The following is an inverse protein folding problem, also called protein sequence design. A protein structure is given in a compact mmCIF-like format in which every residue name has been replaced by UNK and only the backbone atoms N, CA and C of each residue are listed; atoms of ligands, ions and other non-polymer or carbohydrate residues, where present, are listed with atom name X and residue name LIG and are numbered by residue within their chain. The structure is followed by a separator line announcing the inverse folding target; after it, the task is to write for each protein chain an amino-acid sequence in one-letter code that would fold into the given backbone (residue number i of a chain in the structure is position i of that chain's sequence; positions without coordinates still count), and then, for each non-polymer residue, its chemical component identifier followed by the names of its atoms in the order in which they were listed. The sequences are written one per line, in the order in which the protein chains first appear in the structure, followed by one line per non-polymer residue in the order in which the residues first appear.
data_IF_828545644080
#
_entry.id   IF_828545644080
#
_cell.length_a   1.000
_cell.length_b   1.000
_cell.length_c   1.000
_cell.angle_alpha   90.00
_cell.angle_beta   90.00
_cell.angle_gamma   90.00
#
_symmetry.space_group_name_H-M   'P 1'
#
loop_
_entity.id
_entity.type
_entity.pdbx_description
1 polymer ?
#
# COMPACT_ATOMS: atom_id res chain seq x y z
N UNK A 1 9.25 -8.68 4.25
CA UNK A 1 10.52 -7.89 4.37
C UNK A 1 11.39 -7.54 3.04
N UNK A 2 11.70 -8.66 2.63
CA UNK A 2 12.92 -8.89 1.93
C UNK A 2 12.03 -8.39 0.40
N UNK A 3 11.13 -8.72 0.33
CA UNK A 3 10.36 -8.11 -1.21
C UNK A 3 10.44 -6.63 -1.05
N UNK A 4 9.50 -6.21 0.11
CA UNK A 4 9.15 -4.75 -0.21
C UNK A 4 10.06 -3.92 0.36
N UNK A 5 11.49 -4.34 1.14
CA UNK A 5 11.68 -2.84 1.68
C UNK A 5 13.43 -3.11 1.23
N UNK A 6 13.74 -4.58 1.03
CA UNK A 6 15.14 -5.22 0.40
C UNK A 6 15.25 -4.90 -0.83
N UNK A 7 13.90 -5.34 -1.30
CA UNK A 7 14.03 -4.96 -3.34
C UNK A 7 13.96 -3.78 -3.23
N UNK A 8 12.96 -2.85 -2.82
CA UNK A 8 13.15 -1.58 -3.07
C UNK A 8 14.25 -0.75 -2.85
N UNK A 9 15.42 -1.22 -1.72
CA UNK A 9 16.53 -0.87 -1.58
C UNK A 9 17.46 -1.29 -2.25
N UNK A 10 17.62 -2.41 -2.97
CA UNK A 10 18.44 -2.50 -3.57
C UNK A 10 18.21 -1.47 -5.25
N UNK A 11 16.92 -1.82 -5.40
CA UNK A 11 16.66 -0.85 -6.94
C UNK A 11 17.00 0.29 -6.80
N UNK A 12 16.53 1.20 -5.91
CA UNK A 12 16.51 2.51 -5.59
C UNK A 12 18.13 2.87 -5.67
N UNK A 13 18.85 2.19 -4.61
CA UNK A 13 20.73 2.51 -4.91
C UNK A 13 20.98 2.11 -6.11
N UNK A 14 20.85 1.13 -6.76
CA UNK A 14 20.99 0.72 -8.15
C UNK A 14 20.72 1.78 -9.16
N UNK A 15 19.26 2.46 -8.95
CA UNK A 15 19.06 3.84 -9.58
C UNK A 15 20.18 5.01 -9.73
N UNK A 16 20.33 4.91 -8.45
CA UNK A 16 21.39 6.28 -7.95
C UNK A 16 22.91 6.02 -8.73
N UNK A 17 23.21 4.94 -8.65
CA UNK A 17 24.51 4.23 -9.34
C UNK A 17 24.16 4.23 -10.75
N UNK A 18 23.17 3.80 -11.11
CA UNK A 18 23.55 4.02 -12.70
C UNK A 18 22.55 5.40 -13.05
N UNK A 19 22.44 6.58 -12.51
CA UNK A 19 21.68 7.89 -12.77
C UNK A 19 20.59 7.38 -13.51
N UNK A 20 19.92 6.93 -12.80
CA UNK A 20 17.97 6.99 -13.45
C UNK A 20 17.26 8.50 -13.14
N UNK A 21 16.85 9.31 -14.01
CA UNK A 21 15.98 10.16 -13.70
C UNK A 21 15.44 10.15 -12.91
N UNK A 22 14.22 9.12 -12.55
CA UNK A 22 13.18 9.52 -11.83
C UNK A 22 12.75 7.61 -11.78
N UNK A 23 12.76 7.58 -11.03
CA UNK A 23 12.62 6.57 -9.80
C UNK A 23 10.62 6.52 -9.41
N UNK A 24 9.89 5.77 -9.76
CA UNK A 24 8.71 5.34 -9.36
C UNK A 24 8.02 4.57 -8.31
N UNK A 25 7.73 4.46 -7.23
CA UNK A 25 7.47 3.52 -6.31
C UNK A 25 6.16 3.62 -6.10
N UNK A 26 5.32 2.62 -6.65
CA UNK A 26 4.09 2.15 -6.47
C UNK A 26 4.26 1.64 -5.33
N UNK A 27 3.66 2.17 -4.17
CA UNK A 27 2.72 1.75 -2.88
C UNK A 27 1.04 2.11 -3.04
N UNK A 28 0.59 1.77 -1.45
CA UNK A 28 -0.87 1.51 -1.29
C UNK A 28 -1.46 2.33 -0.36
N UNK A 29 -2.69 2.71 -0.22
CA UNK A 29 -3.61 2.72 0.79
C UNK A 29 -3.39 2.40 2.52
N UNK A 30 -2.80 0.99 2.40
CA UNK A 30 -2.56 -0.16 3.27
C UNK A 30 -1.23 0.58 3.98
N UNK A 31 -0.16 1.38 3.43
CA UNK A 31 0.89 2.11 3.85
C UNK A 31 0.80 2.91 5.20
N UNK A 32 -0.28 3.60 4.86
CA UNK A 32 -1.10 4.58 5.87
C UNK A 32 -1.87 3.97 6.91
N UNK A 33 -1.34 4.42 8.17
CA UNK A 33 -1.27 3.85 9.80
C UNK A 33 -1.65 2.07 9.70
N UNK A 34 -0.45 1.43 9.05
CA UNK A 34 -0.87 0.03 8.42
C UNK A 34 -1.04 -0.75 9.70
N UNK A 35 -2.20 -1.46 9.71
CA UNK A 35 -2.44 -2.38 10.45
C UNK A 35 -1.90 -3.86 10.33
N UNK A 36 -1.10 -3.95 9.66
CA UNK A 36 -0.24 -5.15 8.80
C UNK A 36 0.92 -5.81 8.79
N UNK A 37 1.64 -6.12 8.44
CA UNK A 37 3.52 -6.46 8.12
C UNK A 37 3.77 -6.18 6.53
N UNK A 38 2.64 -6.37 5.63
CA UNK A 38 2.78 -5.66 4.30
C UNK A 38 2.23 -4.15 4.24
N UNK A 39 1.50 -3.65 4.78
CA UNK A 39 0.81 -1.91 5.04
C UNK A 39 3.00 -1.66 5.73
N UNK A 40 3.13 -2.16 6.63
CA UNK A 40 3.95 -1.60 7.31
C UNK A 40 5.70 -1.58 6.36
N UNK A 41 5.62 -2.77 5.60
CA UNK A 41 6.70 -3.47 5.25
C UNK A 41 6.84 -1.88 3.89
N UNK A 42 5.34 -1.29 3.14
CA UNK A 42 4.97 -0.24 2.16
C UNK A 42 5.71 0.63 2.55
N UNK A 43 5.29 1.41 3.99
CA UNK A 43 5.49 1.95 4.56
C UNK A 43 6.98 2.70 4.77
N UNK A 44 7.64 1.98 5.30
CA UNK A 44 9.60 1.12 5.43
C UNK A 44 9.82 1.70 3.79
N UNK A 45 9.65 1.15 2.78
CA UNK A 45 9.96 1.55 1.82
C UNK A 45 9.65 2.85 1.03
N UNK A 46 8.59 3.79 1.57
CA UNK A 46 8.57 4.87 1.15
C UNK A 46 9.53 5.56 1.94
N UNK A 47 9.48 5.04 3.60
CA UNK A 47 10.75 6.41 4.45
C UNK A 47 11.99 6.52 3.54
N UNK A 48 12.27 4.95 3.54
CA UNK A 48 13.70 4.52 2.24
C UNK A 48 13.64 5.55 1.36
N UNK A 49 12.95 5.78 0.15
CA UNK A 49 13.01 6.31 -1.00
C UNK A 49 13.06 7.50 -0.60
N UNK A 50 12.09 8.18 0.23
CA UNK A 50 12.21 9.64 0.46
C UNK A 50 13.17 10.53 1.43
N UNK A 51 13.87 9.55 2.15
CA UNK A 51 15.21 9.85 2.60
C UNK A 51 16.22 9.99 2.09
N UNK A 52 16.41 9.07 1.33
CA UNK A 52 17.46 9.10 0.01
C UNK A 52 17.34 9.98 -0.68
N UNK A 53 16.29 10.63 -1.10
CA UNK A 53 15.89 11.58 -2.16
C UNK A 53 16.48 12.68 -0.90
N UNK A 54 16.26 12.78 -0.04
CA UNK A 54 16.32 14.26 0.64
C UNK A 54 17.75 14.59 1.17
N UNK A 55 18.72 13.69 0.97
CA UNK A 55 19.76 13.15 1.13
C UNK A 55 20.48 13.67 -0.40
N UNK A 56 20.16 12.96 -1.02
CA UNK A 56 20.93 13.26 -2.49
C UNK A 56 20.76 14.54 -3.28
N UNK A 57 19.23 15.12 -2.83
CA UNK A 57 19.03 16.87 -3.09
C UNK A 57 19.80 17.76 -2.29
N UNK A 58 20.26 17.33 -0.95
CA UNK A 58 21.40 17.72 -0.21
C UNK A 58 22.95 18.49 -1.19
N UNK A 59 23.36 17.46 -1.68
CA UNK A 59 24.36 17.04 -2.16
C UNK A 59 24.62 17.33 -3.61
N UNK A 60 23.71 17.26 -4.03
CA UNK A 60 23.50 17.07 -5.85
C UNK A 60 22.36 17.86 -6.03
N UNK A 61 22.72 19.04 -7.26
CA UNK A 61 21.31 19.12 -8.02
C UNK A 61 20.63 18.50 -8.89
N UNK A 62 21.56 18.00 -9.34
CA UNK A 62 21.11 16.81 -10.49
C UNK A 62 20.83 15.04 -10.06
N UNK A 63 20.27 14.80 -8.75
CA UNK A 63 19.90 13.44 -8.41
C UNK A 63 18.83 12.48 -8.75
N UNK A 64 19.08 11.41 -8.87
CA UNK A 64 17.46 11.12 -9.28
C UNK A 64 16.23 11.14 -8.40
N UNK A 65 15.13 11.40 -9.28
CA UNK A 65 14.12 11.86 -8.79
C UNK A 65 13.16 10.89 -8.09
N UNK A 66 13.55 10.47 -6.90
CA UNK A 66 12.27 9.18 -6.02
C UNK A 66 10.85 9.76 -5.67
N UNK A 67 9.85 9.47 -6.51
CA UNK A 67 8.66 9.82 -6.47
C UNK A 67 7.18 8.35 -6.15
N UNK A 68 6.94 8.73 -5.16
CA UNK A 68 5.87 7.77 -4.41
C UNK A 68 4.21 8.14 -4.74
N UNK A 69 3.85 6.59 -5.22
CA UNK A 69 2.26 7.03 -5.54
C UNK A 69 1.52 5.86 -4.43
N UNK A 70 0.77 6.55 -3.61
CA UNK A 70 -0.68 5.75 -3.09
C UNK A 70 -1.97 5.66 -3.92
N UNK A 71 -2.26 4.53 -3.68
CA UNK A 71 -3.64 4.63 -4.46
C UNK A 71 -4.50 3.21 -3.62
N UNK A 72 -5.46 2.86 -3.52
CA UNK A 72 -6.32 1.62 -3.33
C UNK A 72 -6.00 0.63 -4.10
N UNK A 73 -7.53 -0.34 -3.97
CA UNK A 73 -7.14 -1.72 -5.20
C UNK A 73 -7.38 -1.62 -6.50
N UNK A 74 -6.85 -2.12 -7.91
CA UNK A 74 -6.92 -1.92 -8.85
C UNK A 74 -8.01 -2.93 -9.14
N UNK A 75 -8.98 -2.88 -9.76
CA UNK A 75 -10.07 -3.89 -10.06
C UNK A 75 -9.33 -5.05 -11.23
N UNK A 76 -9.52 -6.73 -11.02
CA UNK A 76 -8.96 -7.43 -11.83
C UNK A 76 -7.62 -7.29 -11.88
N UNK A 77 -7.29 -7.05 -10.90
CA UNK A 77 -5.45 -6.92 -10.37
C UNK A 77 -5.52 -9.07 -10.41
N UNK A 78 -4.61 -9.66 -10.13
CA UNK A 78 -3.87 -11.33 -9.64
C UNK A 78 -4.20 -10.81 -8.77
N UNK A 79 -5.04 -12.03 -7.92
CA UNK A 79 -4.71 -12.30 -7.13
C UNK A 79 -6.54 -11.48 -6.17
N UNK A 80 -6.66 -10.40 -6.71
CA UNK A 80 -7.48 -9.55 -5.74
C UNK A 80 -9.46 -10.19 -6.35
N UNK A 81 -10.02 -9.36 -5.27
CA UNK A 81 -11.55 -10.14 -4.89
C UNK A 81 -12.27 -10.38 -5.56
N UNK A 82 -11.95 -9.54 -7.31
CA UNK A 82 -12.89 -9.91 -8.18
C UNK A 82 -12.10 -11.15 -9.12
N UNK A 83 -11.56 -11.75 -9.68
CA UNK A 83 -11.17 -13.10 -10.19
C UNK A 83 -11.10 -13.65 -8.53
N UNK A 84 -10.98 -13.64 -7.72
CA UNK A 84 -11.53 -14.11 -6.74
C UNK A 84 -12.91 -14.80 -6.29
N UNK A 85 -14.18 -14.11 -6.69
CA UNK A 85 -15.15 -13.94 -7.07
C UNK A 85 -15.79 -14.48 -7.99
N UNK A 86 -15.48 -14.34 -8.92
CA UNK A 86 -15.47 -15.38 -10.20
C UNK A 86 -15.23 -17.02 -9.64
N UNK A 87 -14.19 -17.13 -9.63
CA UNK A 87 -13.86 -18.36 -9.42
C UNK A 87 -14.46 -19.28 -8.32
N UNK A 88 -15.36 -18.72 -7.16
CA UNK A 88 -16.35 -19.16 -6.39
C UNK A 88 -17.21 -18.97 -6.92
N UNK A 89 -17.95 -18.09 -7.56
CA UNK A 89 -19.14 -17.95 -8.91
C UNK A 89 -19.18 -19.42 -9.40
N UNK A 90 -17.86 -19.47 -10.40
CA UNK A 90 -17.83 -20.57 -11.48
C UNK A 90 -17.91 -22.04 -10.39
N UNK A 91 -17.41 -22.08 -9.24
CA UNK A 91 -17.13 -23.64 -8.84
C UNK A 91 -18.85 -23.82 -7.65
N UNK A 92 -20.29 -22.94 -8.07
CA UNK A 92 -21.50 -22.65 -7.40
C UNK A 92 -21.66 -22.48 -6.44
N UNK A 93 -20.57 -21.48 -5.81
CA UNK A 93 -20.59 -20.54 -4.19
C UNK A 93 -19.75 -22.04 -3.33
N UNK A 94 -19.90 -21.13 -2.10
CA UNK A 94 -20.70 -20.06 -1.71
C UNK A 94 -19.56 -19.12 -1.67
N UNK A 95 -20.05 -17.42 -2.08
CA UNK A 95 -19.19 -16.35 -2.12
C UNK A 95 -18.84 -15.82 -0.42
N UNK A 96 -16.97 -15.67 -0.28
CA UNK A 96 -16.85 -15.36 0.84
C UNK A 96 -16.67 -14.46 1.62
N UNK A 97 -16.92 -13.53 1.88
CA UNK A 97 -16.68 -12.05 2.38
C UNK A 97 -16.15 -11.92 3.70
N UNK A 98 -15.55 -11.38 4.14
CA UNK A 98 -14.76 -11.14 5.69
C UNK A 98 -15.59 -10.39 6.58
N UNK A 99 -16.24 -9.34 6.28
CA UNK A 99 -17.37 -8.14 7.01
C UNK A 99 -18.53 -8.00 6.05
N UNK A 100 -19.98 -7.84 6.62
CA UNK A 100 -21.14 -7.49 5.65
C UNK A 100 -20.52 -5.17 5.58
N UNK A 101 -19.61 -4.74 6.53
CA UNK A 101 -19.39 -3.39 6.28
C UNK A 101 -18.44 -3.29 6.07
N UNK A 102 -17.79 -4.09 5.57
CA UNK A 102 -16.39 -3.51 4.91
C UNK A 102 -16.19 -3.05 3.38
N UNK A 103 -16.06 -1.91 3.63
CA UNK A 103 -15.57 -1.28 2.10
C UNK A 103 -14.29 -1.36 1.29
N UNK A 104 -13.95 -1.07 0.44
CA UNK A 104 -12.13 -0.70 -0.72
C UNK A 104 -13.14 0.81 -1.15
N UNK A 105 -12.11 1.18 -1.92
CA UNK A 105 -11.96 1.80 -3.31
C UNK A 105 -11.15 1.01 -4.41
N UNK A 106 -11.63 1.13 -5.26
CA UNK A 106 -11.39 0.78 -6.59
C UNK A 106 -10.99 1.50 -7.87
N UNK A 107 -9.95 1.37 -8.15
CA UNK A 107 -9.50 2.28 -9.87
C UNK A 107 -9.12 0.89 -10.72
N UNK A 108 -9.45 1.29 -11.78
CA UNK A 108 -9.52 0.37 -13.24
C UNK A 108 -7.74 0.21 -13.43
N UNK A 109 -6.86 -0.45 -13.87
CA UNK A 109 -6.07 -0.65 -14.68
C UNK A 109 -5.58 0.72 -14.80
N UNK A 110 -5.97 0.86 -16.40
CA UNK A 110 -6.20 1.96 -17.67
C UNK A 110 -5.33 3.12 -16.08
N UNK A 111 -6.26 3.41 -15.38
CA UNK A 111 -6.46 4.87 -14.98
C UNK A 111 -5.59 4.79 -13.79
N UNK A 112 -4.91 3.43 -13.35
CA UNK A 112 -4.36 4.02 -12.51
C UNK A 112 -2.89 3.92 -13.02
N UNK A 113 -2.64 3.06 -14.20
CA UNK A 113 -1.47 3.34 -14.86
C UNK A 113 -0.81 4.96 -15.49
N UNK A 114 -2.05 5.34 -16.26
CA UNK A 114 -2.20 6.88 -16.55
C UNK A 114 -2.06 8.08 -15.37
N UNK A 115 -2.30 7.54 -14.17
CA UNK A 115 -2.43 8.29 -12.53
C UNK A 115 -0.52 8.30 -12.64
N UNK A 116 -0.29 6.82 -12.56
CA UNK A 116 1.24 6.90 -12.26
C UNK A 116 2.39 7.41 -13.39
N UNK A 117 1.68 7.55 -14.51
CA UNK A 117 2.55 8.43 -15.56
C UNK A 117 2.59 9.64 -15.44
N UNK A 118 1.53 10.51 -15.38
CA UNK A 118 1.32 11.66 -14.53
C UNK A 118 1.80 12.14 -13.61
N UNK A 119 1.78 11.39 -12.70
CA UNK A 119 2.50 11.97 -11.16
C UNK A 119 4.34 11.50 -11.79
N UNK A 120 5.10 10.58 -12.81
CA UNK A 120 6.05 10.71 -12.66
C UNK A 120 6.30 11.89 -13.78
N UNK A 121 5.29 12.40 -14.25
CA UNK A 121 6.20 14.03 -15.09
C UNK A 121 5.58 15.11 -14.38
N UNK A 122 4.84 14.83 -12.91
CA UNK A 122 4.33 15.98 -11.87
C UNK A 122 5.51 16.17 -10.79
N UNK A 123 6.12 15.29 -10.36
CA UNK A 123 7.06 14.98 -9.47
C UNK A 123 8.86 15.71 -9.54
N UNK A 124 9.20 16.46 -8.72
CA UNK A 124 10.34 16.47 -8.82
C UNK A 124 11.29 15.89 -7.23
N UNK A 125 10.56 15.17 -7.16
CA UNK A 125 10.82 14.29 -5.79
C UNK A 125 11.15 14.62 -4.82
N UNK A 126 11.02 13.22 -3.56
CA UNK A 126 10.31 13.41 -2.34
C UNK A 126 9.22 13.16 -2.28
N UNK A 127 8.34 13.64 -3.19
CA UNK A 127 6.35 13.71 -3.51
C UNK A 127 6.45 12.52 -2.92
N UNK A 128 5.26 12.05 -1.86
CA UNK A 128 4.03 11.37 -2.28
C UNK A 128 2.40 11.55 -2.90
N UNK A 129 2.14 11.26 -3.88
CA UNK A 129 1.36 11.23 -4.43
C UNK A 129 0.03 10.30 -4.01
N UNK A 130 -0.90 11.17 -3.47
CA UNK A 130 -2.31 10.47 -3.15
C UNK A 130 -3.24 10.61 -4.70
N UNK A 131 -3.78 9.49 -5.01
CA UNK A 131 -4.73 9.34 -6.10
C UNK A 131 -6.22 9.07 -5.78
N UNK A 132 -7.08 9.88 -6.03
CA UNK A 132 -8.98 10.46 -5.77
C UNK A 132 -9.07 8.97 -6.35
N UNK A 133 -9.48 8.31 -5.14
CA UNK A 133 -10.25 7.18 -5.42
C UNK A 133 -11.47 7.01 -6.03
N UNK A 134 -12.10 8.23 -5.98
CA UNK A 134 -13.96 8.30 -6.07
C UNK A 134 -14.64 7.36 -4.65
N UNK A 135 -15.94 7.43 -4.91
CA UNK A 135 -16.42 6.43 -3.86
C UNK A 135 -16.72 4.99 -3.95
N UNK A 136 -16.10 4.84 -2.27
CA UNK A 136 -16.01 3.49 -1.70
C UNK A 136 -16.90 2.19 -2.17
N UNK A 137 -16.26 0.81 -2.07
CA UNK A 137 -17.40 -0.07 -2.42
C UNK A 137 -17.28 -1.00 -1.52
N UNK A 138 -18.72 -1.18 -1.25
CA UNK A 138 -18.92 -2.77 -0.32
C UNK A 138 -18.98 -3.29 -0.66
N UNK A 139 -17.92 -4.34 0.01
CA UNK A 139 -17.49 -5.25 -0.49
C UNK A 139 -18.99 -6.85 -0.71
N UNK A 140 -19.58 -6.28 -0.02
CA UNK A 140 -21.30 -7.24 0.11
C UNK A 140 -21.72 -6.81 -1.38
N UNK A 141 -21.60 -5.92 -1.57
CA UNK A 141 -22.87 -6.03 -2.76
C UNK A 141 -21.78 -5.63 -4.22
N UNK A 142 -20.60 -5.83 -4.20
CA UNK A 142 -19.95 -6.54 -4.90
C UNK A 142 -20.30 -7.85 -5.71
N UNK A 143 -20.26 -8.31 -4.59
CA UNK A 143 -20.18 -9.57 -4.43
C UNK A 143 -22.03 -10.07 -5.11
N UNK A 144 -23.44 -9.49 -4.46
CA UNK A 144 -24.58 -9.92 -5.22
C UNK A 144 -24.42 -9.30 -6.60
N UNK A 145 -23.81 -7.97 -6.73
CA UNK A 145 -24.06 -7.57 -8.50
C UNK A 145 -23.19 -8.78 -9.19
N UNK A 146 -22.08 -9.31 -8.73
CA UNK A 146 -21.17 -10.27 -9.39
C UNK A 146 -22.18 -11.59 -9.72
N UNK A 147 -22.79 -11.84 -8.52
CA UNK A 147 -23.46 -12.90 -9.07
C UNK A 147 -24.83 -12.67 -9.77
N UNK A 148 -25.46 -11.67 -9.67
CA UNK A 148 -26.22 -11.36 -10.24
C UNK A 148 -26.05 -11.26 -11.92
N UNK A 149 -24.81 -10.72 -12.74
CA UNK A 149 -23.98 -10.65 -13.53
C UNK A 149 -23.77 -12.31 -14.01
N UNK A 150 -23.39 -12.88 -13.48
CA UNK A 150 -23.70 -14.40 -13.65
C UNK A 150 -24.71 -15.16 -14.06
N UNK A 151 -25.88 -14.42 -13.99
CA UNK A 151 -27.13 -15.08 -13.97
C UNK A 151 -27.90 -15.85 -12.87
N UNK A 152 -27.20 -15.57 -11.59
CA UNK A 152 -27.65 -16.57 -10.11
C UNK A 152 -28.57 -15.68 -9.27
N UNK A 153 -29.33 -15.88 -8.64
CA UNK A 153 -29.82 -14.76 -7.19
C UNK A 153 -29.08 -15.08 -6.16
N UNK A 154 -28.73 -13.89 -5.56
CA UNK A 154 -27.82 -13.85 -4.43
C UNK A 154 -28.69 -14.19 -3.16
N UNK A 155 -27.91 -15.33 -2.60
CA UNK A 155 -29.02 -15.62 -1.23
C UNK A 155 -30.08 -17.27 -1.18
N UNK A 156 -29.85 -17.45 -2.84
CA UNK A 156 -30.18 -18.38 -3.61
C UNK A 156 -29.88 -19.85 -4.33
N UNK A 157 -29.44 -19.01 -5.36
CA UNK A 157 -28.67 -20.25 -5.99
C UNK A 157 -27.28 -20.25 -5.49
N UNK A 158 -26.73 -18.73 -4.95
CA UNK A 158 -25.12 -18.78 -4.79
C UNK A 158 -25.33 -18.12 -3.17
N UNK A 159 -24.86 -18.74 -1.91
CA UNK A 159 -24.75 -17.67 -0.73
C UNK A 159 -23.73 -16.73 -0.32
N UNK A 160 -23.67 -15.66 0.43
CA UNK A 160 -22.42 -15.08 0.77
C UNK A 160 -22.43 -15.32 2.36
N UNK A 161 -21.24 -16.00 2.69
CA UNK A 161 -20.68 -16.36 3.62
C UNK A 161 -19.67 -15.25 4.62
N UNK A 162 -19.97 -14.69 5.49
CA UNK A 162 -18.94 -13.84 6.12
C UNK A 162 -18.10 -14.67 7.23
N UNK A 163 -16.85 -14.36 7.23
CA UNK A 163 -15.69 -15.03 7.48
C UNK A 163 -15.36 -14.58 8.74
N UNK A 164 -15.69 -13.15 9.24
CA UNK A 164 -14.43 -12.40 9.98
C UNK A 164 -13.82 -12.05 9.32
N UNK A 165 -13.58 -10.46 9.73
CA UNK A 165 -11.90 -10.00 9.21
C UNK A 165 -10.86 -10.96 9.58
N UNK A 166 -9.81 -10.65 8.27
CA UNK A 166 -8.58 -11.06 8.60
C UNK A 166 -7.54 -10.23 9.83
N UNK A 167 -6.33 -11.10 10.45
CA UNK A 167 -5.60 -10.64 10.98
C UNK A 167 -5.01 -9.40 10.40
N UNK A 168 -4.97 -7.77 10.72
CA UNK A 168 -4.23 -6.91 10.26
C UNK A 168 -5.19 -6.49 9.12
N UNK A 169 -6.69 -6.65 9.14
CA UNK A 169 -7.25 -5.93 8.10
C UNK A 169 -8.06 -4.88 8.66
N UNK A 170 -8.28 -4.42 7.76
CA UNK A 170 -9.05 -3.02 8.15
C UNK A 170 -10.65 -3.41 7.68
N UNK A 171 -11.73 -2.61 8.40
CA UNK A 171 -13.11 -2.25 8.13
C UNK A 171 -13.30 -1.50 6.95
N UNK A 172 -11.66 -0.31 7.04
CA UNK A 172 -12.26 0.75 5.76
C UNK A 172 -10.61 1.38 6.09
N UNK A 173 -10.37 1.39 4.68
CA UNK A 173 -8.90 1.78 4.42
C UNK A 173 -8.67 3.48 4.45
N UNK A 174 -7.50 3.81 4.63
CA UNK A 174 -7.33 5.05 4.64
C UNK A 174 -6.75 5.03 3.29
N UNK A 175 -6.83 6.67 2.44
CA UNK A 175 -5.87 7.00 1.76
C UNK A 175 -4.67 8.02 2.40
N UNK A 176 -5.17 8.55 3.70
CA UNK A 176 -4.24 9.81 4.11
C UNK A 176 -4.78 9.51 5.53
N UNK A 177 -3.33 10.01 6.20
CA UNK A 177 -3.28 9.65 7.78
C UNK A 177 -4.26 10.82 8.30
N UNK A 178 -4.20 11.12 9.59
CA UNK A 178 -5.36 12.43 10.47
C UNK A 178 -3.95 13.65 10.38
N UNK A 179 -2.96 13.25 10.32
CA UNK A 179 -2.29 14.51 10.87
C UNK A 179 -0.79 15.12 9.40
N UNK A 180 -1.49 14.42 8.04
CA UNK A 180 -1.14 14.15 6.79
C UNK A 180 -2.17 15.07 6.08
N UNK A 181 -1.49 16.55 5.59
CA UNK A 181 -1.98 17.32 4.78
C UNK A 181 -2.26 17.39 3.75
N UNK A 182 -2.72 17.48 2.85
CA UNK A 182 -2.79 17.65 0.82
C UNK A 182 -2.89 18.94 0.34
N UNK A 183 -1.51 18.83 -0.90
CA UNK A 183 -1.56 19.75 -1.56
C UNK A 183 -1.88 19.32 -3.12
N UNK A 184 -3.36 21.03 -3.74
CA UNK A 184 -3.40 19.84 -4.49
C UNK A 184 -2.41 20.04 -6.11
N UNK A 185 -2.27 19.31 -6.94
CA UNK A 185 -1.58 19.46 -8.40
C UNK A 185 -2.86 20.31 -9.05
N UNK A 186 -2.17 20.40 -10.41
CA UNK A 186 -2.80 20.74 -11.64
C UNK A 186 -3.66 19.58 -12.60
N UNK A 187 -3.35 18.83 -11.65
CA UNK A 187 -4.29 17.37 -11.80
C UNK A 187 -5.32 17.15 -10.94
N UNK A 188 -6.68 17.03 -10.69
CA UNK A 188 -7.17 17.02 -9.46
C UNK A 188 -7.75 15.49 -8.94
N UNK A 189 -7.39 14.46 -10.13
CA UNK A 189 -6.84 13.34 -9.53
C UNK A 189 -6.19 13.07 -8.49
N UNK A 190 -4.99 13.92 -8.63
CA UNK A 190 -3.70 13.61 -7.98
C UNK A 190 -3.18 14.95 -6.73
N UNK A 191 -3.12 14.14 -5.91
CA UNK A 191 -2.87 15.13 -4.68
C UNK A 191 -1.31 15.12 -3.98
N UNK A 192 -0.56 15.36 -3.35
CA UNK A 192 0.52 15.76 -2.67
C UNK A 192 0.30 15.25 -1.62
N UNK A 193 0.66 14.06 -0.40
CA UNK A 193 0.82 13.99 0.90
C UNK A 193 2.05 14.79 1.45
N UNK A 194 1.83 15.71 2.24
CA UNK A 194 2.66 16.63 3.42
C UNK A 194 3.30 15.33 4.55
N UNK A 195 4.57 14.86 4.45
CA UNK A 195 4.60 13.11 5.40
C UNK A 195 6.19 13.67 6.28
N UNK A 196 5.94 13.16 7.21
CA UNK A 196 7.19 13.48 8.17
C UNK A 196 9.08 13.18 6.97
N UNK A 197 9.48 13.90 7.22
CA UNK A 197 10.65 13.81 6.75
C UNK A 197 11.65 12.95 8.17
N UNK A 198 12.33 12.15 7.37
CA UNK A 198 13.50 11.44 7.87
C UNK A 198 15.05 11.71 7.58
N UNK A 199 15.77 11.27 8.82
CA UNK A 199 17.21 11.27 8.33
C UNK A 199 18.07 10.20 7.64
N UNK A 200 18.18 10.26 6.58
CA UNK A 200 18.97 8.84 5.69
C UNK A 200 19.63 8.04 6.10
N UNK A 201 20.46 8.96 7.29
CA UNK A 201 21.35 7.42 7.62
C UNK A 201 21.06 6.79 9.01
N UNK A 202 19.96 7.51 10.14
CA UNK A 202 19.29 6.67 10.84
C UNK A 202 18.42 5.57 10.10
N UNK A 203 17.43 6.44 8.76
CA UNK A 203 16.89 5.35 8.54
C UNK A 203 17.46 4.05 7.79
N UNK A 204 18.69 4.35 7.03
CA UNK A 204 19.72 3.25 6.50
C UNK A 204 19.84 2.17 7.49
N UNK A 205 20.50 2.40 8.35
CA UNK A 205 20.83 1.82 9.72
C UNK A 205 19.90 1.01 10.02
N UNK A 206 18.62 1.41 10.79
CA UNK A 206 17.84 0.63 10.68
C UNK A 206 16.73 -0.27 10.37
N UNK A 207 16.56 0.14 8.66
CA UNK A 207 16.48 -1.05 7.73
C UNK A 207 17.29 -1.85 7.60
N UNK A 208 18.65 -1.80 7.27
CA UNK A 208 19.89 -2.98 7.44
C UNK A 208 19.78 -3.52 8.53
N UNK A 209 19.42 -3.18 9.82
CA UNK A 209 18.83 -4.29 10.61
C UNK A 209 17.52 -4.86 10.63
N UNK A 210 16.52 -4.65 10.28
CA UNK A 210 15.86 -5.00 9.97
C UNK A 210 15.97 -6.11 8.60
N UNK A 211 16.50 -5.91 7.88
CA UNK A 211 16.58 -6.75 6.91
C UNK A 211 17.13 -8.01 7.36
N UNK A 212 18.63 -7.65 7.97
CA UNK A 212 19.39 -8.83 8.86
C UNK A 212 18.71 -9.45 9.61
N UNK A 213 17.62 -9.20 10.08
CA UNK A 213 17.08 -9.99 11.41
C UNK A 213 15.55 -10.69 10.92
N UNK A 214 15.03 -10.19 9.13
CA UNK A 214 14.20 -10.73 8.73
C UNK A 214 15.12 -11.77 7.79
N UNK A 215 16.40 -11.76 7.36
CA UNK A 215 16.89 -12.79 7.13
C UNK A 215 17.23 -14.05 7.57
N UNK A 216 17.93 -13.87 8.78
CA UNK A 216 17.72 -14.84 9.91
C UNK A 216 16.63 -15.29 10.28
N UNK A 217 15.35 -15.26 10.21
CA UNK A 217 13.93 -15.64 10.46
C UNK A 217 13.67 -15.22 11.10
N UNK A 218 14.02 -14.44 11.92
CA UNK A 218 14.02 -14.03 13.43
C UNK A 218 11.90 -12.76 13.52
N UNK A 219 11.52 -13.55 13.82
CA UNK A 219 10.19 -13.12 13.30
C UNK A 219 9.58 -12.19 14.10
N UNK A 220 9.23 -12.33 15.41
CA UNK A 220 9.20 -10.92 16.56
C UNK A 220 10.26 -9.98 16.53
N UNK A 221 11.73 -10.26 16.56
CA UNK A 221 12.23 -9.26 16.25
C UNK A 221 11.93 -8.36 15.18
N UNK A 222 12.24 -8.73 13.71
CA UNK A 222 11.33 -8.24 12.64
C UNK A 222 10.38 -7.40 12.85
N UNK A 223 9.33 -8.15 13.54
CA UNK A 223 8.16 -6.99 14.13
C UNK A 223 8.41 -5.36 14.97
N UNK A 224 9.14 -6.10 15.72
CA UNK A 224 9.55 -4.79 16.62
C UNK A 224 9.94 -3.76 16.25
N UNK A 225 10.87 -4.07 15.50
CA UNK A 225 11.98 -3.38 14.83
C UNK A 225 10.81 -2.41 13.53
N UNK A 226 10.30 -3.00 12.58
CA UNK A 226 9.14 -2.59 12.31
C UNK A 226 8.62 -1.40 12.77
N UNK A 227 7.60 -1.55 14.07
CA UNK A 227 7.16 -0.46 15.07
C UNK A 227 8.17 0.55 15.50
N UNK A 228 9.51 0.27 15.52
CA UNK A 228 10.18 1.28 15.74
C UNK A 228 10.14 2.60 14.30
N UNK A 229 10.66 1.49 13.33
CA UNK A 229 10.57 2.50 12.16
C UNK A 229 9.33 3.25 12.02
N UNK A 230 8.56 2.68 12.08
CA UNK A 230 6.99 2.97 11.73
C UNK A 230 5.91 3.05 13.09
N UNK A 231 6.27 3.99 13.80
CA UNK A 231 5.26 3.87 14.84
C UNK A 231 3.88 4.27 14.93
N UNK A 232 3.29 4.35 13.68
CA UNK A 232 2.32 4.53 13.57
C UNK A 232 1.79 2.94 13.19
N UNK A 233 2.21 1.95 12.97
CA UNK A 233 1.77 1.00 12.99
C UNK A 233 1.38 0.22 14.01
N UNK A 234 0.42 0.03 14.19
CA UNK A 234 -0.67 -0.52 15.08
C UNK A 234 -1.23 -2.24 14.51
N UNK A 235 -0.58 -3.33 15.49
CA UNK A 235 -1.58 -4.49 14.94
C UNK A 235 -2.98 -4.75 15.19
N UNK A 236 -3.32 -5.15 14.55
CA UNK A 236 -5.23 -5.46 14.72
C UNK A 236 -5.27 -7.65 14.67
N UNK A 237 -5.73 -8.11 15.38
CA UNK A 237 -6.14 -8.89 15.01
C UNK A 237 -5.12 -9.85 14.86
N UNK A 238 -3.81 -9.63 15.56
CA UNK A 238 -2.89 -10.33 15.39
C UNK A 238 -1.76 -10.92 16.71
N UNK A 239 -1.10 -11.62 16.81
CA UNK A 239 -0.04 -11.86 17.56
C UNK A 239 0.88 -11.25 18.12
N UNK A 240 0.94 -10.02 17.13
CA UNK A 240 2.12 -8.88 17.42
C UNK A 240 1.28 -7.76 18.04
N UNK A 241 -0.08 -8.11 18.10
CA UNK A 241 -0.24 -6.60 19.24
C UNK A 241 0.35 -6.40 20.61
N UNK A 242 0.71 -7.54 21.00
CA UNK A 242 1.99 -7.72 22.63
C UNK A 242 2.88 -6.57 21.90
N UNK A 243 3.18 -5.94 20.78
CA UNK A 243 4.47 -5.43 20.50
C UNK A 243 4.04 -3.83 20.62
N UNK A 244 2.34 -3.68 20.53
CA UNK A 244 2.29 -2.41 20.25
C UNK A 244 2.54 -1.41 21.94
N UNK A 245 3.22 -0.47 21.34
CA UNK A 245 3.12 0.17 22.67
C UNK A 245 2.43 1.83 22.46
#
# INVERSE_FOLDING_TARGET
ILTNVMGTKNIADLSVKYGVQRFIMVSTDKAVNPTNIMGASKRIAEIYVQSLFLKLAKEHANCTKFITTRFGNVLGSNGSVVPFFKKQIAQGGPITVTHPDIIRYFMTIPEASSLVLEAATLGNGGEIFVFDMGQPVKISDLAKNMIRLAGYVPGKDIEIIYTGLRPGEKLYEELLNQKELTIPTTNEKIMVAKVREYDFDEVNAAIEQLIHSAQEGKIFPTVQLMKEIVPEYKSKNSIYEKLDK
#
